data_IF_664328577802
#
_entry.id   IF_664328577802
#
_cell.length_a   1.000
_cell.length_b   1.000
_cell.length_c   1.000
_cell.angle_alpha   90.00
_cell.angle_beta   90.00
_cell.angle_gamma   90.00
#
_symmetry.space_group_name_H-M   'P 1'
#
loop_
_entity.id
_entity.type
_entity.pdbx_description
1 polymer ?
#
# COMPACT_ATOMS: atom_id res chain seq x y z
N UNK A 1 -13.16 -20.58 4.74
CA UNK A 1 -12.98 -19.29 4.86
C UNK A 1 -11.69 -18.49 5.82
N UNK A 2 -11.42 -19.56 7.36
CA UNK A 2 -10.51 -19.49 8.38
C UNK A 2 -9.30 -19.70 7.59
N UNK A 3 -8.78 -20.31 6.86
CA UNK A 3 -7.48 -20.46 6.49
C UNK A 3 -6.49 -19.88 5.82
N UNK A 4 -7.38 -19.34 4.83
CA UNK A 4 -6.87 -18.24 4.25
C UNK A 4 -6.49 -16.94 4.92
N UNK A 5 -6.86 -16.24 5.96
CA UNK A 5 -6.45 -15.34 6.80
C UNK A 5 -4.81 -16.03 7.35
N UNK A 6 -4.84 -17.04 7.71
CA UNK A 6 -3.15 -17.60 7.89
C UNK A 6 -2.08 -17.55 6.80
N UNK A 7 -2.57 -18.11 5.87
CA UNK A 7 -1.33 -17.75 4.86
C UNK A 7 -1.18 -16.42 4.50
N UNK A 8 -2.31 -15.45 4.52
CA UNK A 8 -1.94 -14.04 4.49
C UNK A 8 -1.13 -13.20 5.54
N UNK A 9 -1.31 -13.68 7.11
CA UNK A 9 -0.36 -13.54 7.56
C UNK A 9 0.90 -13.91 7.71
N UNK A 10 1.01 -15.42 7.22
CA UNK A 10 2.32 -16.00 6.90
C UNK A 10 2.85 -15.24 5.76
N UNK A 11 2.34 -14.89 4.60
CA UNK A 11 3.01 -13.65 3.70
C UNK A 11 3.32 -12.77 4.35
N UNK A 12 2.84 -12.09 5.42
CA UNK A 12 3.48 -10.68 5.98
C UNK A 12 4.41 -10.78 6.63
N UNK A 13 4.84 -12.46 7.28
CA UNK A 13 5.76 -12.48 7.80
C UNK A 13 7.54 -12.19 6.92
N UNK A 14 7.25 -12.42 5.72
CA UNK A 14 8.49 -12.26 5.41
C UNK A 14 8.77 -10.47 4.84
N UNK A 15 7.87 -9.88 5.23
CA UNK A 15 7.87 -8.39 4.34
C UNK A 15 9.19 -7.52 5.40
N UNK A 16 10.00 -8.14 5.83
CA UNK A 16 11.30 -7.43 6.86
C UNK A 16 12.39 -7.61 5.83
N UNK A 17 12.53 -7.60 4.40
CA UNK A 17 13.37 -6.86 3.70
C UNK A 17 12.78 -6.08 3.11
N UNK A 18 12.56 -4.60 4.18
CA UNK A 18 12.33 -3.30 3.76
C UNK A 18 13.29 -2.70 2.56
N UNK A 19 14.65 -2.86 2.47
CA UNK A 19 16.01 -2.67 2.50
C UNK A 19 16.04 -2.98 0.75
N UNK A 20 15.47 -3.65 0.34
CA UNK A 20 15.34 -3.70 -1.29
C UNK A 20 14.47 -3.05 -2.11
N UNK A 21 13.88 -2.05 -2.26
CA UNK A 21 13.31 -1.12 -2.82
C UNK A 21 12.98 0.30 -3.03
N UNK A 22 14.32 0.94 -3.09
CA UNK A 22 14.54 2.35 -3.19
C UNK A 22 13.46 3.37 -3.78
N UNK A 23 13.28 2.44 -4.88
CA UNK A 23 12.20 3.24 -5.69
C UNK A 23 10.65 3.09 -5.05
N UNK A 24 10.39 2.09 -4.99
CA UNK A 24 9.16 2.28 -4.13
C UNK A 24 9.01 3.15 -2.28
N UNK A 25 10.35 3.45 -2.08
CA UNK A 25 10.58 3.97 -0.75
C UNK A 25 10.63 5.77 -1.31
N UNK A 26 11.45 5.99 -2.28
CA UNK A 26 11.01 7.46 -2.84
C UNK A 26 9.55 7.59 -3.40
N UNK A 27 8.95 6.83 -4.00
CA UNK A 27 7.43 7.05 -4.66
C UNK A 27 6.85 7.00 -2.83
N UNK A 28 7.01 6.31 -1.88
CA UNK A 28 6.59 6.58 -1.09
C UNK A 28 6.22 7.80 0.16
N UNK A 29 8.24 7.86 -0.06
CA UNK A 29 8.14 9.86 0.44
C UNK A 29 7.20 10.87 -0.15
N UNK A 30 7.55 11.21 -1.46
CA UNK A 30 6.93 11.71 -2.59
C UNK A 30 5.40 11.77 -2.13
N UNK A 31 5.18 10.69 -1.99
CA UNK A 31 3.49 10.20 -1.59
C UNK A 31 2.85 10.52 0.07
N UNK A 32 3.98 10.80 0.99
CA UNK A 32 3.67 10.49 2.45
C UNK A 32 3.32 12.69 2.44
N UNK A 33 4.62 12.80 1.70
CA UNK A 33 4.56 14.44 2.02
C UNK A 33 3.94 15.12 1.53
N UNK A 34 3.03 14.75 -0.44
CA UNK A 34 1.71 15.33 -0.08
C UNK A 34 0.31 14.81 0.56
N UNK A 35 0.28 13.99 0.60
CA UNK A 35 -0.44 13.52 1.91
C UNK A 35 -0.27 14.22 2.88
N UNK A 36 0.23 14.42 3.51
CA UNK A 36 0.84 16.17 4.83
C UNK A 36 0.48 17.13 4.28
N UNK A 37 0.95 17.34 3.29
CA UNK A 37 0.33 18.69 2.75
C UNK A 37 -1.00 18.82 2.51
N UNK A 38 -1.48 17.76 2.03
CA UNK A 38 -3.05 18.23 1.93
C UNK A 38 -4.03 17.68 3.04
N UNK A 39 -3.74 17.01 3.71
CA UNK A 39 -4.29 17.00 5.06
C UNK A 39 -3.97 17.44 6.25
N UNK A 40 -3.21 17.87 6.20
CA UNK A 40 -2.37 18.41 7.73
C UNK A 40 -1.69 17.43 8.45
N UNK A 41 -0.92 16.02 8.02
CA UNK A 41 -0.75 15.22 9.02
C UNK A 41 0.55 15.49 9.69
N UNK A 42 -0.04 15.44 11.01
CA UNK A 42 1.51 14.94 11.78
C UNK A 42 2.42 14.11 11.34
N UNK A 43 3.88 14.58 12.05
CA UNK A 43 4.84 13.59 11.61
C UNK A 43 4.41 11.63 12.49
N UNK A 44 3.77 11.78 13.37
CA UNK A 44 3.12 10.12 13.65
C UNK A 44 2.28 9.56 13.05
N UNK A 45 0.94 10.16 12.37
CA UNK A 45 0.71 10.40 11.02
C UNK A 45 1.26 10.00 9.87
N UNK A 46 2.01 10.73 9.44
CA UNK A 46 2.84 10.26 8.41
C UNK A 46 3.64 8.89 8.42
N UNK A 47 3.80 8.89 9.52
CA UNK A 47 4.82 7.40 9.81
C UNK A 47 3.87 6.51 9.90
N UNK A 48 2.71 6.59 10.71
CA UNK A 48 1.74 5.24 10.45
C UNK A 48 1.28 5.06 8.84
N UNK A 49 1.24 6.45 8.27
CA UNK A 49 0.71 6.11 6.68
C UNK A 49 1.79 5.45 5.88
N UNK A 50 3.33 5.84 6.52
CA UNK A 50 4.29 4.94 5.64
C UNK A 50 3.91 4.07 5.46
N UNK A 51 4.19 3.67 6.77
CA UNK A 51 4.23 1.96 7.27
C UNK A 51 2.64 1.47 6.61
N UNK A 52 1.80 1.63 6.42
CA UNK A 52 0.34 1.45 5.36
C UNK A 52 0.95 1.08 4.46
N UNK A 53 1.12 2.14 4.28
CA UNK A 53 1.08 2.08 2.24
C UNK A 53 2.81 1.50 2.03
N UNK A 54 3.72 1.25 2.39
CA UNK A 54 4.69 0.20 2.23
C UNK A 54 3.94 -0.98 2.59
N UNK A 55 3.18 -1.51 3.74
CA UNK A 55 2.44 -3.06 3.92
C UNK A 55 1.81 -3.38 2.32
N UNK A 56 0.92 -2.20 1.78
CA UNK A 56 0.32 -2.28 0.67
C UNK A 56 1.25 -2.32 -0.24
N UNK A 57 2.52 -2.04 -0.65
CA UNK A 57 3.33 -1.90 -1.67
C UNK A 57 3.76 -2.86 -2.18
N UNK A 58 4.41 -3.98 -0.61
CA UNK A 58 4.89 -5.15 -0.80
C UNK A 58 4.03 -6.50 -1.31
N UNK A 59 2.78 -6.21 -0.39
CA UNK A 59 1.86 -6.88 -1.24
C UNK A 59 1.44 -7.15 -2.66
N UNK A 60 1.60 -5.65 -3.35
CA UNK A 60 1.55 -5.55 -4.90
C UNK A 60 2.95 -6.37 -5.12
N UNK A 61 3.95 -6.46 -4.97
CA UNK A 61 5.32 -6.50 -5.34
C UNK A 61 5.42 -8.25 -5.48
N UNK A 62 4.88 -8.68 -4.16
CA UNK A 62 5.02 -9.63 -3.94
C UNK A 62 4.13 -10.89 -4.72
N UNK A 63 2.61 -10.47 -4.56
CA UNK A 63 1.49 -11.22 -5.63
C UNK A 63 2.08 -11.32 -6.73
N UNK A 64 2.60 -9.75 -7.77
CA UNK A 64 2.93 -9.81 -8.86
C UNK A 64 4.15 -10.91 -9.31
N UNK A 65 4.88 -11.23 -7.88
CA UNK A 65 6.32 -11.87 -8.21
C UNK A 65 5.88 -13.00 -8.22
N UNK A 66 5.29 -13.42 -7.26
CA UNK A 66 4.14 -15.08 -7.23
C UNK A 66 3.52 -15.36 -8.29
N UNK A 67 2.37 -14.57 -9.30
CA UNK A 67 1.78 -14.45 -10.42
C UNK A 67 2.64 -14.92 -11.66
N UNK A 68 3.79 -13.52 -11.54
CA UNK A 68 4.64 -14.31 -12.91
C UNK A 68 5.69 -15.77 -12.49
N UNK A 69 5.92 -15.96 -11.23
CA UNK A 69 6.41 -17.16 -10.92
C UNK A 69 5.35 -18.31 -11.16
N UNK A 70 3.69 -18.24 -11.91
CA UNK A 70 2.86 -19.36 -11.69
C UNK A 70 2.92 -19.58 -10.39
N UNK A 71 3.09 -19.18 -9.27
CA UNK A 71 2.61 -19.84 -7.77
C UNK A 71 1.65 -18.99 -7.27
N UNK A 72 0.73 -18.27 -8.04
CA UNK A 72 -1.03 -18.11 -7.30
C UNK A 72 -1.38 -17.63 -8.99
N UNK A 73 -2.85 -18.07 -9.01
CA UNK A 73 -3.35 -17.37 -10.28
C UNK A 73 -4.08 -16.06 -10.05
N UNK A 74 -4.33 -15.24 -11.53
CA UNK A 74 -4.85 -14.52 -11.59
C UNK A 74 -5.71 -13.90 -10.41
N UNK A 75 -6.83 -14.83 -10.10
CA UNK A 75 -7.58 -13.94 -9.29
C UNK A 75 -7.37 -14.48 -8.25
N UNK A 76 -6.07 -15.12 -7.50
CA UNK A 76 -5.79 -14.86 -5.98
C UNK A 76 -4.66 -13.82 -6.17
N UNK A 77 -3.89 -13.13 -7.04
CA UNK A 77 -3.23 -11.96 -7.00
C UNK A 77 -3.98 -10.98 -6.77
N UNK A 78 -5.61 -10.92 -7.96
CA UNK A 78 -6.60 -9.64 -7.67
C UNK A 78 -7.29 -9.95 -6.08
N UNK A 79 -7.14 -11.03 -5.63
CA UNK A 79 -8.09 -10.68 -3.65
C UNK A 79 -6.77 -10.37 -2.91
N UNK A 80 -5.68 -10.64 -2.85
CA UNK A 80 -4.73 -10.21 -2.58
C UNK A 80 -4.08 -8.60 -2.63
N UNK A 81 -4.35 -8.05 -3.80
CA UNK A 81 -3.85 -6.99 -3.84
C UNK A 81 -5.14 -5.97 -3.69
N UNK A 82 -6.36 -6.34 -3.98
CA UNK A 82 -8.11 -5.96 -3.05
C UNK A 82 -7.96 -5.79 -2.00
N UNK A 83 -7.25 -6.41 -0.98
CA UNK A 83 -7.79 -6.85 0.16
C UNK A 83 -6.69 -5.99 1.02
N UNK A 84 -5.34 -5.84 0.33
CA UNK A 84 -4.35 -4.94 1.02
C UNK A 84 -4.68 -3.11 0.94
N UNK A 85 -4.99 -2.97 -0.59
CA UNK A 85 -5.60 -2.13 -0.93
C UNK A 85 -7.17 -1.65 0.39
N UNK A 86 -7.78 -2.39 0.30
CA UNK A 86 -9.00 -2.10 1.40
C UNK A 86 -8.62 -1.91 2.78
N UNK A 87 -7.90 -2.57 3.25
CA UNK A 87 -6.42 -2.33 4.52
C UNK A 87 -6.27 -1.00 4.64
N UNK A 88 -5.18 -0.60 3.63
CA UNK A 88 -4.35 0.73 3.51
C UNK A 88 -5.69 1.87 3.15
N UNK A 89 -7.30 1.52 2.73
CA UNK A 89 -8.13 2.70 2.28
C UNK A 89 -8.36 3.08 3.99
N UNK A 90 -8.57 1.78 4.95
CA UNK A 90 -9.50 1.95 5.97
C UNK A 90 -8.21 3.13 6.96
N UNK A 91 -7.10 2.19 6.88
CA UNK A 91 -6.12 3.33 7.39
C UNK A 91 -5.61 4.74 7.53
N UNK A 92 -5.78 5.22 6.08
CA UNK A 92 -5.89 6.46 5.32
C UNK A 92 -6.70 6.96 5.99
N UNK A 93 -8.34 6.45 6.08
CA UNK A 93 -9.29 7.33 6.53
C UNK A 93 -9.67 7.34 7.93
N UNK A 94 -8.89 6.60 8.41
CA UNK A 94 -8.57 6.88 10.14
C UNK A 94 -8.00 8.12 10.53
N UNK A 95 -6.46 7.87 9.68
CA UNK A 95 -5.43 8.77 10.17
C UNK A 95 -5.75 10.46 9.37
N UNK A 96 -6.83 10.49 8.17
CA UNK A 96 -7.10 11.83 7.22
C UNK A 96 -8.34 12.11 8.33
N UNK A 97 -9.37 11.11 8.57
CA UNK A 97 -10.55 11.66 8.75
C UNK A 97 -11.62 11.57 7.72
N UNK A 98 -10.86 11.25 6.32
CA UNK A 98 -12.19 11.53 5.29
C UNK A 98 -12.38 10.62 5.02
N UNK A 99 -13.47 10.40 4.46
CA UNK A 99 -13.97 9.19 3.17
C UNK A 99 -13.11 8.67 1.91
N UNK A 100 -13.19 8.00 1.49
CA UNK A 100 -13.04 6.77 0.23
C UNK A 100 -13.25 8.20 -1.06
N UNK A 101 -14.58 9.07 -0.99
CA UNK A 101 -14.79 10.09 -1.42
C UNK A 101 -14.17 10.93 -1.70
N UNK A 102 -13.88 11.31 -0.74
CA UNK A 102 -13.12 12.59 -0.81
C UNK A 102 -11.57 12.35 -0.70
N UNK A 103 -11.10 11.62 -0.54
CA UNK A 103 -9.43 10.81 -1.02
C UNK A 103 -9.51 10.32 -2.21
N UNK A 104 -10.62 10.06 -2.80
CA UNK A 104 -10.34 9.65 -4.59
C UNK A 104 -9.80 10.84 -5.61
N UNK A 105 -9.84 11.86 -5.46
CA UNK A 105 -9.08 13.08 -6.57
C UNK A 105 -7.60 12.79 -6.04
N UNK A 106 -7.45 12.80 -4.85
CA UNK A 106 -6.23 12.76 -3.89
C UNK A 106 -5.39 11.29 -4.89
N UNK A 107 -6.30 10.45 -4.50
CA UNK A 107 -5.61 9.40 -4.70
C UNK A 107 -5.54 9.20 -6.43
N UNK A 108 -5.66 9.59 -6.97
CA UNK A 108 -6.12 9.54 -8.56
C UNK A 108 -4.77 10.84 -8.89
N UNK A 109 -4.68 12.05 -8.43
CA UNK A 109 -3.76 12.53 -8.80
C UNK A 109 -2.11 11.90 -8.49
N UNK A 110 -2.03 11.48 -7.10
CA UNK A 110 -0.87 10.67 -7.11
C UNK A 110 -0.52 9.36 -7.90
N UNK A 111 -1.65 8.93 -8.68
CA UNK A 111 -1.26 7.90 -9.26
C UNK A 111 -0.63 8.05 -10.28
N UNK A 112 -0.61 9.36 -11.07
CA UNK A 112 -0.44 9.73 -12.24
C UNK A 112 1.12 10.17 -11.96
N UNK A 113 1.06 11.27 -10.57
CA UNK A 113 2.52 11.99 -10.07
C UNK A 113 3.58 10.93 -10.14
N UNK A 114 2.75 9.97 -9.05
CA UNK A 114 4.29 8.47 -8.92
C UNK A 114 4.58 7.65 -10.15
N UNK A 115 3.66 7.98 -11.04
CA UNK A 115 4.89 6.90 -12.13
C UNK A 115 5.37 8.39 -12.91
N UNK A 116 5.91 9.54 -12.65
CA UNK A 116 6.47 10.30 -13.01
C UNK A 116 8.56 10.53 -11.90
N UNK A 117 8.04 9.89 -10.80
CA UNK A 117 9.16 9.31 -10.15
C UNK A 117 10.49 8.34 -10.77
N UNK A 118 11.27 8.51 -10.74
CA UNK A 118 12.52 7.30 -11.06
C UNK A 118 13.29 7.22 -10.15
#
# INVERSE_FOLDING_TARGET
MKKILITLVLIMAFVSTYGQNKYHERQNKVYIEAAAAEYSLDDKQQAELSEARMEMVAVYVSSNKAFKNDEISKEKKQELTREASKLYHNKMSKITGKSYKDMKPFLEKMREELKKVK
#
